data_IF_506123544817
#
_entry.id   IF_506123544817
#
_cell.length_a   1.000
_cell.length_b   1.000
_cell.length_c   1.000
_cell.angle_alpha   90.00
_cell.angle_beta   90.00
_cell.angle_gamma   90.00
#
_symmetry.space_group_name_H-M   'P 1'
#
loop_
_entity.id
_entity.type
_entity.pdbx_description
1 polymer ?
#
# COMPACT_ATOMS: atom_id res chain seq x y z
N UNK A 1 48.40 -29.85 11.05
CA UNK A 1 47.43 -29.96 10.06
C UNK A 1 46.49 -28.88 10.61
N UNK A 2 46.89 -27.39 10.03
CA UNK A 2 45.70 -26.31 9.94
C UNK A 2 44.95 -26.58 9.36
N UNK A 3 43.78 -26.57 9.28
CA UNK A 3 42.62 -26.92 8.48
C UNK A 3 42.25 -25.37 8.05
N UNK A 4 42.96 -24.50 6.77
CA UNK A 4 42.33 -23.34 6.54
C UNK A 4 40.94 -23.75 6.08
N UNK A 5 40.07 -23.10 7.13
CA UNK A 5 38.78 -22.59 6.52
C UNK A 5 38.70 -22.10 5.70
N UNK A 6 38.16 -22.10 4.34
CA UNK A 6 37.79 -21.61 3.01
C UNK A 6 36.74 -20.64 3.77
N UNK A 7 36.46 -19.50 4.05
CA UNK A 7 35.54 -18.66 4.17
C UNK A 7 35.00 -18.42 2.91
N UNK A 8 34.05 -18.92 2.81
CA UNK A 8 32.87 -19.15 1.12
C UNK A 8 33.13 -17.31 0.97
N UNK A 9 33.44 -17.00 -0.34
CA UNK A 9 33.13 -15.65 -0.48
C UNK A 9 31.95 -15.42 -0.43
N UNK A 10 31.20 -14.61 0.32
CA UNK A 10 29.62 -14.06 0.38
C UNK A 10 29.11 -13.51 -1.26
N UNK A 11 28.62 -14.66 -2.06
CA UNK A 11 27.88 -14.14 -3.19
C UNK A 11 27.13 -13.31 -3.35
N UNK A 12 26.30 -12.95 -2.09
CA UNK A 12 25.08 -11.91 -2.12
C UNK A 12 25.27 -11.07 -0.98
N UNK A 13 25.25 -9.58 -1.31
CA UNK A 13 25.33 -8.60 0.14
C UNK A 13 24.01 -8.71 0.60
N UNK A 14 24.03 -8.70 2.18
CA UNK A 14 22.99 -8.96 2.89
C UNK A 14 22.06 -7.80 2.75
N UNK A 15 21.11 -7.91 2.60
CA UNK A 15 19.67 -6.75 2.15
C UNK A 15 19.35 -6.88 3.71
N UNK A 16 18.69 -5.20 3.77
CA UNK A 16 17.63 -5.06 5.24
C UNK A 16 16.71 -4.50 4.23
N UNK A 17 15.37 -4.65 4.83
CA UNK A 17 13.75 -4.14 4.24
C UNK A 17 13.85 -2.86 4.70
N UNK A 18 13.22 -2.12 3.91
CA UNK A 18 12.77 -1.09 3.76
C UNK A 18 11.59 -0.84 4.43
N UNK A 19 10.92 -1.60 3.80
CA UNK A 19 9.14 -1.80 3.83
C UNK A 19 8.80 -3.57 3.54
N UNK A 20 7.90 -3.93 4.42
CA UNK A 20 7.33 -5.06 4.21
C UNK A 20 5.83 -4.75 4.30
N UNK A 21 4.82 -5.38 2.88
CA UNK A 21 3.44 -5.66 3.06
C UNK A 21 3.04 -6.46 2.13
N UNK A 22 1.30 -6.18 2.73
CA UNK A 22 0.82 -7.47 1.58
C UNK A 22 -0.41 -6.79 0.95
N UNK A 23 -1.31 -7.39 0.43
CA UNK A 23 -2.46 -7.64 -0.04
C UNK A 23 -3.05 -9.00 0.15
N UNK A 24 -4.38 -8.83 0.64
CA UNK A 24 -5.28 -10.21 1.34
C UNK A 24 -5.23 -10.22 2.72
N UNK A 25 -5.92 -11.56 3.45
CA UNK A 25 -5.92 -11.44 4.87
C UNK A 25 -4.53 -11.88 5.10
N UNK A 26 -4.12 -11.15 6.32
CA UNK A 26 -2.70 -11.46 6.78
C UNK A 26 -3.00 -12.77 7.66
N UNK A 27 -3.73 -13.18 8.33
CA UNK A 27 -3.87 -13.81 9.29
C UNK A 27 -3.43 -13.17 11.07
N UNK A 28 -3.33 -14.33 11.76
CA UNK A 28 -4.07 -13.83 13.01
C UNK A 28 -2.63 -13.13 13.30
N UNK A 29 -1.56 -13.48 13.06
CA UNK A 29 0.09 -13.41 13.24
C UNK A 29 -0.14 -11.88 12.74
N UNK A 30 -0.81 -11.63 11.52
CA UNK A 30 -0.04 -9.73 11.21
C UNK A 30 1.06 -9.91 10.24
N UNK A 31 0.53 -10.53 9.33
CA UNK A 31 1.24 -10.74 7.89
C UNK A 31 2.38 -11.38 7.48
N UNK A 32 3.12 -10.51 6.69
CA UNK A 32 4.79 -11.11 6.28
C UNK A 32 5.44 -10.18 7.12
N UNK A 33 5.03 -9.24 7.45
CA UNK A 33 6.25 -8.62 8.71
C UNK A 33 6.40 -9.57 9.67
N UNK A 34 5.54 -10.60 10.01
CA UNK A 34 6.05 -11.54 11.17
C UNK A 34 7.14 -12.15 10.88
N UNK A 35 7.21 -13.20 9.67
CA UNK A 35 8.32 -13.58 9.28
C UNK A 35 9.30 -13.20 8.60
N UNK A 36 9.56 -11.96 8.03
CA UNK A 36 10.37 -11.36 7.39
C UNK A 36 11.16 -10.47 7.89
N UNK A 37 10.60 -10.03 9.01
CA UNK A 37 11.27 -9.11 10.34
C UNK A 37 12.61 -9.65 10.61
N UNK A 38 12.54 -10.68 10.28
CA UNK A 38 13.89 -12.06 10.84
C UNK A 38 14.05 -11.16 9.97
N UNK A 39 16.01 -11.18 9.82
CA UNK A 39 16.72 -10.74 8.59
C UNK A 39 17.45 -11.98 8.42
N UNK A 40 17.46 -12.80 8.72
CA UNK A 40 18.02 -14.36 7.88
C UNK A 40 16.99 -14.81 6.83
N UNK A 41 16.27 -15.00 7.76
CA UNK A 41 14.07 -15.16 7.01
C UNK A 41 14.34 -14.43 5.40
N UNK A 42 14.53 -12.86 5.49
CA UNK A 42 14.63 -11.72 4.56
C UNK A 42 15.38 -12.33 3.66
N UNK A 43 16.92 -12.67 4.08
CA UNK A 43 17.45 -12.55 2.72
C UNK A 43 17.61 -14.10 2.48
N UNK A 44 17.14 -15.00 3.10
CA UNK A 44 16.20 -16.57 2.23
C UNK A 44 15.71 -16.19 1.89
N UNK A 45 14.75 -15.51 1.58
CA UNK A 45 13.23 -15.56 0.52
C UNK A 45 14.38 -14.74 -0.98
N UNK A 46 15.00 -13.51 -0.47
CA UNK A 46 15.54 -12.47 -0.79
C UNK A 46 16.12 -13.67 -2.03
N UNK A 47 17.30 -14.58 -1.52
CA UNK A 47 18.83 -15.15 -2.15
C UNK A 47 17.66 -16.05 -3.30
N UNK A 48 16.75 -16.60 -3.34
CA UNK A 48 15.92 -17.29 -4.43
C UNK A 48 15.04 -16.41 -5.05
N UNK A 49 14.89 -15.15 -4.61
CA UNK A 49 13.75 -14.32 -5.98
C UNK A 49 13.70 -14.25 -7.27
N UNK A 50 15.19 -14.13 -7.57
CA UNK A 50 15.55 -13.87 -9.01
C UNK A 50 15.83 -15.32 -9.72
N UNK A 51 16.09 -15.97 -8.84
CA UNK A 51 16.94 -17.58 -8.94
C UNK A 51 16.73 -18.60 -8.68
N UNK A 52 15.64 -19.70 -8.64
CA UNK A 52 15.37 -20.84 -7.72
C UNK A 52 16.88 -21.64 -7.32
N UNK A 53 17.32 -21.83 -5.86
CA UNK A 53 18.78 -22.43 -5.19
C UNK A 53 17.93 -23.47 -4.50
N UNK A 54 19.02 -24.45 -4.07
CA UNK A 54 18.77 -25.81 -3.28
C UNK A 54 19.24 -24.87 -1.94
N UNK A 55 19.23 -25.42 -0.77
CA UNK A 55 19.51 -25.49 0.24
C UNK A 55 20.97 -25.19 0.84
N UNK A 56 21.81 -25.95 0.19
CA UNK A 56 23.43 -25.32 -0.21
C UNK A 56 23.92 -24.13 -1.13
N UNK A 57 23.36 -23.66 -2.13
CA UNK A 57 23.02 -22.89 -2.90
C UNK A 57 22.62 -21.29 -1.88
N UNK A 58 21.65 -21.73 -1.43
CA UNK A 58 21.57 -20.98 -0.53
C UNK A 58 21.97 -20.27 0.65
N UNK A 59 22.36 -21.45 1.67
CA UNK A 59 23.94 -21.33 2.38
C UNK A 59 24.96 -20.64 1.92
N UNK A 60 25.80 -20.95 0.36
CA UNK A 60 26.80 -20.85 0.20
C UNK A 60 26.51 -19.12 -0.19
N UNK A 61 25.66 -18.76 -0.79
CA UNK A 61 25.09 -17.10 -0.84
C UNK A 61 25.13 -16.36 0.39
N UNK A 62 24.23 -17.17 1.20
CA UNK A 62 24.77 -16.13 2.65
C UNK A 62 26.13 -16.14 3.81
N UNK A 63 27.19 -16.81 3.30
CA UNK A 63 28.32 -17.43 3.66
C UNK A 63 27.60 -18.11 5.23
N UNK A 64 26.88 -18.85 5.28
CA UNK A 64 26.42 -19.78 6.35
C UNK A 64 26.16 -21.18 5.91
N UNK A 65 26.14 -22.20 6.73
CA UNK A 65 26.22 -23.22 6.80
C UNK A 65 24.95 -24.21 6.67
N UNK A 66 24.46 -25.21 6.01
CA UNK A 66 23.32 -25.29 5.61
C UNK A 66 22.55 -25.65 6.63
N UNK A 67 23.14 -26.48 7.74
CA UNK A 67 22.83 -26.99 8.91
C UNK A 67 21.68 -25.12 9.88
N UNK A 68 22.64 -24.08 9.41
CA UNK A 68 21.95 -23.16 10.31
C UNK A 68 20.92 -22.73 9.81
N UNK A 69 19.98 -22.56 8.26
CA UNK A 69 19.17 -22.17 7.85
C UNK A 69 18.17 -23.05 7.63
N UNK A 70 18.52 -24.45 8.25
CA UNK A 70 17.41 -25.26 7.71
C UNK A 70 15.83 -25.47 8.69
N UNK A 71 15.75 -25.04 9.69
CA UNK A 71 14.42 -24.79 10.55
C UNK A 71 13.80 -23.51 10.06
N UNK A 72 14.77 -22.47 9.44
CA UNK A 72 14.29 -21.16 8.73
C UNK A 72 13.81 -21.74 7.19
N UNK A 73 13.99 -22.53 6.51
CA UNK A 73 13.71 -22.87 5.20
C UNK A 73 12.48 -23.41 5.19
N UNK A 74 12.45 -24.91 6.09
CA UNK A 74 11.30 -25.51 7.12
C UNK A 74 9.81 -24.41 7.08
N UNK A 75 9.99 -23.64 8.06
CA UNK A 75 9.29 -22.47 8.38
C UNK A 75 9.04 -21.47 7.15
N UNK A 76 9.60 -21.45 6.13
CA UNK A 76 9.44 -20.42 5.33
C UNK A 76 8.68 -21.47 4.28
N UNK A 77 8.66 -22.47 3.83
CA UNK A 77 8.17 -23.34 3.35
C UNK A 77 6.88 -23.77 3.56
N UNK A 78 7.14 -24.05 5.02
CA UNK A 78 5.41 -24.44 5.62
C UNK A 78 4.35 -23.36 5.59
N UNK A 79 5.02 -21.96 5.67
CA UNK A 79 3.99 -20.84 5.43
C UNK A 79 3.94 -20.09 3.76
N UNK A 80 4.36 -20.81 2.93
CA UNK A 80 4.59 -20.45 1.52
C UNK A 80 5.61 -19.09 1.04
N UNK A 81 6.19 -18.97 1.94
CA UNK A 81 7.15 -18.21 1.46
C UNK A 81 8.48 -18.59 0.43
N UNK A 82 8.94 -20.45 0.37
CA UNK A 82 9.05 -20.67 -0.33
C UNK A 82 8.54 -22.00 -0.99
N UNK A 83 8.59 -22.19 -1.87
CA UNK A 83 7.65 -22.96 -2.94
C UNK A 83 9.07 -24.07 -4.03
N UNK A 84 8.86 -25.40 -3.34
CA UNK A 84 10.01 -26.56 -3.57
C UNK A 84 9.39 -26.69 -5.30
N UNK A 85 10.64 -26.40 -5.92
CA UNK A 85 10.92 -26.36 -7.67
C UNK A 85 11.65 -28.02 -7.78
N UNK A 86 11.38 -28.53 -8.83
CA UNK A 86 11.93 -29.76 -9.26
C UNK A 86 13.77 -29.60 -9.37
N UNK A 87 14.65 -30.53 -8.58
CA UNK A 87 15.79 -30.60 -8.29
C UNK A 87 15.92 -30.07 -7.03
N UNK A 88 15.05 -30.18 -6.26
CA UNK A 88 15.39 -29.55 -4.51
C UNK A 88 15.89 -28.10 -4.33
N UNK A 89 15.17 -27.33 -5.56
CA UNK A 89 15.38 -25.98 -5.53
C UNK A 89 14.06 -24.68 -4.74
N UNK A 90 14.32 -24.28 -4.33
CA UNK A 90 13.04 -23.33 -3.74
C UNK A 90 13.70 -22.01 -4.64
N UNK A 91 12.16 -21.46 -4.56
CA UNK A 91 11.75 -20.30 -5.41
C UNK A 91 10.41 -19.18 -4.02
N UNK A 92 10.79 -18.20 -4.33
CA UNK A 92 9.74 -17.33 -3.23
C UNK A 92 7.89 -16.79 -4.60
N UNK A 93 7.28 -16.30 -4.05
CA UNK A 93 6.23 -15.81 -4.70
C UNK A 93 6.32 -14.44 -4.16
N UNK A 94 7.02 -14.11 -3.46
CA UNK A 94 7.46 -12.73 -2.68
C UNK A 94 7.26 -12.24 -4.14
N UNK A 95 7.20 -10.83 -3.96
CA UNK A 95 7.50 -9.45 -4.65
C UNK A 95 8.14 -8.50 -4.51
N UNK A 96 9.31 -8.20 -5.24
CA UNK A 96 10.18 -6.98 -4.59
C UNK A 96 9.87 -5.80 -5.41
N UNK A 97 9.99 -4.70 -4.52
CA UNK A 97 9.93 -3.41 -4.77
C UNK A 97 10.67 -2.96 -5.64
N UNK A 98 11.64 -3.70 -5.62
CA UNK A 98 12.59 -2.79 -6.77
C UNK A 98 12.56 -2.42 -7.99
N UNK A 99 12.85 -1.65 -8.43
CA UNK A 99 12.14 -0.80 -9.47
C UNK A 99 13.12 -0.36 -10.55
N UNK A 100 12.98 -1.33 -11.61
CA UNK A 100 13.54 -0.86 -13.09
C UNK A 100 13.20 0.80 -13.92
N UNK A 101 14.33 1.45 -13.85
CA UNK A 101 14.43 2.79 -14.77
C UNK A 101 13.31 2.83 -15.74
N UNK A 102 13.44 1.85 -16.70
CA UNK A 102 12.09 2.08 -17.64
C UNK A 102 10.69 1.58 -17.19
N UNK A 103 10.49 1.17 -16.10
CA UNK A 103 8.93 0.81 -15.56
C UNK A 103 8.91 2.16 -14.95
N UNK A 104 9.55 3.35 -14.04
CA UNK A 104 9.19 4.15 -13.85
C UNK A 104 9.02 5.10 -14.78
N UNK A 105 9.79 5.42 -15.72
CA UNK A 105 9.68 6.04 -17.24
C UNK A 105 8.18 6.21 -17.92
N UNK A 106 7.93 4.98 -18.03
CA UNK A 106 6.48 4.75 -18.31
C UNK A 106 5.29 4.66 -17.41
N UNK A 107 5.57 4.73 -15.90
CA UNK A 107 4.33 4.58 -15.04
C UNK A 107 4.46 6.57 -15.26
N UNK A 108 5.65 7.07 -15.18
CA UNK A 108 5.35 8.68 -15.12
C UNK A 108 4.75 9.18 -16.25
N UNK A 109 5.03 8.54 -17.39
CA UNK A 109 4.15 9.15 -19.05
C UNK A 109 2.78 8.91 -18.51
N UNK A 110 2.35 7.76 -18.07
CA UNK A 110 1.11 7.39 -18.26
C UNK A 110 0.40 8.47 -17.09
N UNK A 111 1.02 8.15 -16.23
CA UNK A 111 0.34 9.57 -14.99
C UNK A 111 0.27 10.91 -15.58
N UNK A 112 0.77 11.09 -16.74
CA UNK A 112 1.03 12.57 -16.91
C UNK A 112 -0.35 12.65 -18.12
N UNK A 113 -0.36 11.28 -19.08
CA UNK A 113 -1.26 11.27 -19.90
C UNK A 113 -2.75 11.39 -19.22
N UNK A 114 -2.68 10.58 -18.20
CA UNK A 114 -4.03 11.07 -17.16
C UNK A 114 -4.48 11.98 -16.36
N UNK A 115 -3.39 12.62 -16.09
CA UNK A 115 -3.38 14.00 -15.37
C UNK A 115 -3.84 15.24 -16.38
N UNK A 116 -3.89 14.97 -18.02
CA UNK A 116 -3.79 16.01 -18.70
C UNK A 116 -4.88 15.72 -19.68
N UNK A 117 -5.13 14.14 -19.66
CA UNK A 117 -6.81 14.43 -19.83
C UNK A 117 -7.78 13.93 -19.43
N UNK A 118 -7.78 14.25 -18.09
CA UNK A 118 -8.73 13.54 -17.40
C UNK A 118 -9.36 15.13 -15.81
N UNK A 119 -7.80 15.21 -15.69
CA UNK A 119 -8.28 16.56 -14.23
C UNK A 119 -9.32 17.61 -15.30
N UNK A 120 -9.34 18.21 -15.57
CA UNK A 120 -10.21 18.79 -16.31
C UNK A 120 -11.46 18.64 -16.25
N UNK A 121 -12.09 17.52 -16.62
CA UNK A 121 -13.59 16.82 -16.88
C UNK A 121 -13.98 16.27 -15.40
N UNK A 122 -12.73 16.28 -14.53
CA UNK A 122 -12.89 15.95 -12.56
C UNK A 122 -13.31 17.05 -11.94
N UNK A 123 -12.50 18.05 -12.09
CA UNK A 123 -12.72 19.20 -11.84
C UNK A 123 -13.98 20.51 -11.84
N UNK A 124 -14.54 20.06 -13.35
CA UNK A 124 -15.87 20.23 -13.43
C UNK A 124 -17.00 19.51 -12.85
N UNK A 125 -16.71 18.46 -12.88
CA UNK A 125 -17.34 17.36 -12.53
C UNK A 125 -17.64 17.96 -10.92
N UNK A 126 -17.00 17.91 -9.93
CA UNK A 126 -16.98 18.11 -9.00
C UNK A 126 -17.37 19.65 -8.26
N UNK A 127 -17.14 20.44 -9.12
CA UNK A 127 -17.07 22.03 -8.86
C UNK A 127 -17.95 22.51 -7.81
N UNK A 128 -19.02 21.93 -8.01
CA UNK A 128 -20.24 22.49 -7.19
C UNK A 128 -20.30 21.66 -6.00
N UNK A 129 -19.55 20.43 -5.80
CA UNK A 129 -19.35 19.73 -4.75
C UNK A 129 -19.54 20.66 -3.33
N UNK A 130 -19.93 20.44 -2.52
CA UNK A 130 -19.91 21.43 -0.66
C UNK A 130 -20.25 20.40 -0.30
N UNK A 131 -20.65 19.52 -0.23
CA UNK A 131 -20.47 18.36 1.20
C UNK A 131 -19.21 17.69 1.19
N UNK A 132 -18.36 18.11 0.91
CA UNK A 132 -16.57 17.02 1.00
C UNK A 132 -16.06 18.25 2.12
N UNK A 133 -16.10 17.88 3.05
CA UNK A 133 -14.80 18.65 4.14
C UNK A 133 -13.31 18.31 3.67
N UNK A 134 -12.87 19.04 3.84
CA UNK A 134 -11.25 19.24 3.09
C UNK A 134 -10.50 19.70 4.32
N UNK A 135 -9.08 19.39 4.70
CA UNK A 135 -8.15 19.97 5.46
C UNK A 135 -7.56 21.13 4.65
N UNK A 136 -7.52 22.01 5.64
CA UNK A 136 -7.74 23.59 5.27
C UNK A 136 -8.09 24.13 4.09
N UNK A 137 -9.26 23.93 3.79
CA UNK A 137 -10.34 24.12 2.45
C UNK A 137 -9.34 23.66 1.03
N UNK A 138 -8.39 22.98 1.00
CA UNK A 138 -7.25 23.06 0.07
C UNK A 138 -8.50 21.26 -1.33
N UNK A 139 -8.92 22.45 -2.18
CA UNK A 139 -9.55 21.99 -3.55
C UNK A 139 -8.70 21.59 -4.11
N UNK A 140 -7.55 20.94 -4.55
CA UNK A 140 -6.50 20.52 -5.04
C UNK A 140 -6.20 18.90 -4.52
N UNK A 141 -6.63 18.81 -3.21
CA UNK A 141 -6.74 17.61 -2.29
C UNK A 141 -7.82 17.05 -2.59
N UNK A 142 -9.10 17.84 -2.68
CA UNK A 142 -10.40 16.86 -3.80
C UNK A 142 -10.34 16.83 -4.62
N UNK A 143 -9.94 17.18 -5.20
CA UNK A 143 -9.14 16.99 -6.95
C UNK A 143 -8.49 15.71 -7.05
N UNK A 144 -7.69 15.98 -6.59
CA UNK A 144 -6.74 14.69 -6.47
C UNK A 144 -6.95 13.60 -6.21
N UNK A 145 -7.83 13.16 -5.27
CA UNK A 145 -8.76 12.18 -4.69
C UNK A 145 -9.82 11.42 -5.66
N UNK A 146 -10.51 12.96 -6.33
CA UNK A 146 -11.50 12.39 -7.08
C UNK A 146 -10.81 11.89 -8.36
N UNK A 147 -9.84 12.40 -8.72
CA UNK A 147 -8.79 11.51 -10.08
C UNK A 147 -8.20 10.46 -9.82
N UNK A 148 -7.64 9.77 -8.29
CA UNK A 148 -7.76 8.67 -7.87
C UNK A 148 -8.81 7.59 -8.22
N UNK A 149 -9.51 8.04 -7.21
CA UNK A 149 -10.59 7.11 -7.46
C UNK A 149 -11.31 6.95 -8.71
N UNK A 150 -11.28 8.02 -9.60
CA UNK A 150 -11.55 7.61 -11.15
C UNK A 150 -10.50 6.78 -11.73
N UNK A 151 -9.22 6.70 -11.59
CA UNK A 151 -8.61 5.82 -12.02
C UNK A 151 -8.48 4.43 -11.62
N UNK A 152 -8.71 4.57 -10.27
CA UNK A 152 -8.33 2.99 -9.44
C UNK A 152 -10.24 2.18 -9.57
N UNK A 153 -11.33 2.77 -9.46
CA UNK A 153 -12.32 2.43 -9.73
C UNK A 153 -13.67 2.59 -11.00
N UNK A 154 -12.68 3.17 -11.72
CA UNK A 154 -13.76 3.45 -13.14
C UNK A 154 -12.68 3.10 -14.46
N UNK A 155 -11.42 3.27 -14.29
CA UNK A 155 -10.78 2.24 -15.45
C UNK A 155 -10.31 1.12 -15.28
N UNK A 156 -11.35 0.44 -14.93
CA UNK A 156 -11.71 -0.93 -15.24
C UNK A 156 -10.73 -1.59 -16.08
N UNK A 157 -9.42 -2.00 -15.62
CA UNK A 157 -8.23 -2.52 -16.23
C UNK A 157 -8.60 -3.82 -16.36
N UNK A 158 -9.32 -4.78 -16.83
CA UNK A 158 -9.23 -6.07 -17.39
C UNK A 158 -7.92 -6.99 -17.95
N UNK A 159 -6.95 -6.61 -16.87
CA UNK A 159 -5.58 -7.27 -16.90
C UNK A 159 -5.87 -8.12 -16.03
N UNK A 160 -6.42 -9.24 -16.73
CA UNK A 160 -6.75 -10.74 -16.15
C UNK A 160 -5.49 -10.99 -16.13
N UNK A 161 -4.21 -10.95 -14.92
CA UNK A 161 -2.97 -11.51 -14.81
C UNK A 161 -3.96 -12.85 -13.40
N UNK A 162 -3.54 -13.89 -13.45
CA UNK A 162 -3.68 -14.95 -12.81
C UNK A 162 -2.63 -14.48 -11.79
N UNK A 163 -2.99 -13.85 -10.76
CA UNK A 163 -2.51 -13.80 -9.47
C UNK A 163 -2.37 -14.99 -8.23
N UNK A 164 -2.65 -16.35 -8.70
CA UNK A 164 -3.03 -17.47 -7.91
C UNK A 164 -1.67 -17.87 -7.59
N UNK A 165 -0.66 -17.65 -8.20
CA UNK A 165 0.77 -18.84 -8.13
C UNK A 165 1.78 -17.83 -7.14
N UNK A 166 0.89 -16.48 -6.66
CA UNK A 166 1.78 -15.73 -5.70
C UNK A 166 1.34 -15.59 -4.63
N UNK A 167 -0.02 -16.42 -4.43
CA UNK A 167 -0.88 -15.85 -2.97
C UNK A 167 0.32 -17.13 -2.09
N UNK A 168 0.81 -16.30 -1.28
CA UNK A 168 1.17 -17.20 0.02
C UNK A 168 0.07 -17.64 0.91
N UNK A 169 -0.08 -18.77 1.41
CA UNK A 169 -1.09 -19.09 1.96
C UNK A 169 -0.02 -19.56 3.59
N UNK A 170 0.04 -19.17 4.90
CA UNK A 170 0.26 -18.95 6.30
C UNK A 170 -0.55 -20.10 6.67
N UNK A 171 0.00 -21.71 7.75
CA UNK A 171 -0.45 -22.12 8.80
C UNK A 171 -1.24 -21.52 9.90
N UNK A 172 -1.37 -20.50 9.79
CA UNK A 172 -1.86 -19.69 10.84
C UNK A 172 -3.49 -18.98 10.24
N UNK A 173 -3.65 -19.55 8.81
CA UNK A 173 -4.66 -18.68 8.19
C UNK A 173 -4.76 -17.57 7.13
N UNK A 174 -3.43 -17.16 7.27
CA UNK A 174 -2.94 -15.86 6.41
C UNK A 174 -3.31 -16.39 4.43
N UNK A 175 -4.01 -15.09 4.01
CA UNK A 175 -3.99 -15.56 2.48
C UNK A 175 -3.10 -14.35 1.69
N UNK A 176 -2.27 -14.57 1.09
CA UNK A 176 -1.85 -12.73 1.14
C UNK A 176 -0.67 -12.73 -0.47
N UNK A 177 -0.59 -11.80 -0.89
CA UNK A 177 0.17 -11.43 -1.23
C UNK A 177 1.00 -10.50 -0.71
N UNK A 178 2.53 -10.80 -0.48
CA UNK A 178 3.71 -10.19 0.01
C UNK A 178 4.17 -9.28 -0.76
N UNK A 179 4.90 -7.89 -0.32
CA UNK A 179 5.87 -7.48 -0.59
C UNK A 179 7.08 -6.73 -0.44
N UNK A 180 8.05 -6.79 -0.90
CA UNK A 180 9.39 -6.35 -0.49
C UNK A 180 10.03 -5.33 -0.57
N UNK A 181 9.86 -4.31 -0.17
CA UNK A 181 11.12 -2.88 -0.34
C UNK A 181 12.30 -3.31 0.29
N UNK A 182 13.08 -3.15 -0.26
CA UNK A 182 14.87 -3.33 0.50
C UNK A 182 15.85 -2.05 0.07
N UNK A 183 16.80 -1.80 0.61
CA UNK A 183 17.65 -1.24 0.46
C UNK A 183 18.29 -0.36 -1.23
N UNK A 184 17.83 -1.47 -1.67
CA UNK A 184 18.63 -1.50 -3.34
C UNK A 184 17.24 -1.29 -4.07
N UNK A 185 15.70 -0.51 -3.36
CA UNK A 185 14.97 -0.47 -4.27
C UNK A 185 15.23 0.96 -4.20
N UNK A 186 15.58 1.22 -5.71
CA UNK A 186 15.86 2.48 -6.14
C UNK A 186 14.38 3.21 -6.94
N UNK A 187 14.22 4.70 -5.65
CA UNK A 187 13.74 5.47 -6.35
C UNK A 187 14.10 6.21 -7.55
N UNK A 188 13.69 6.33 -8.73
CA UNK A 188 14.20 6.97 -9.45
C UNK A 188 14.35 8.16 -9.36
N UNK A 189 15.45 9.00 -9.74
CA UNK A 189 15.67 10.40 -8.98
C UNK A 189 14.73 11.35 -10.04
N UNK A 190 14.03 10.95 -11.08
CA UNK A 190 13.95 12.08 -12.15
C UNK A 190 11.66 11.43 -11.83
N UNK A 191 12.14 10.36 -10.77
CA UNK A 191 10.30 10.15 -10.62
C UNK A 191 10.31 10.92 -8.74
N UNK A 192 11.34 11.23 -8.33
CA UNK A 192 11.38 11.55 -6.90
C UNK A 192 9.98 13.00 -6.67
N UNK A 193 10.39 14.01 -7.83
CA UNK A 193 9.57 15.41 -8.13
C UNK A 193 8.19 14.66 -7.97
N UNK A 194 7.56 13.62 -8.86
CA UNK A 194 6.10 12.99 -9.01
C UNK A 194 6.01 12.53 -7.71
N UNK A 195 6.42 11.57 -7.11
CA UNK A 195 6.65 11.10 -5.69
C UNK A 195 6.13 12.02 -4.53
N UNK A 196 6.77 13.37 -5.13
CA UNK A 196 6.33 14.63 -3.95
C UNK A 196 4.64 15.11 -4.10
N UNK A 197 3.66 14.21 -5.43
CA UNK A 197 2.44 14.33 -5.23
C UNK A 197 2.11 13.21 -3.49
N UNK A 198 0.83 13.47 -3.22
CA UNK A 198 0.79 13.42 -1.61
C UNK A 198 0.25 11.42 -2.40
N UNK A 199 1.04 10.70 -1.38
CA UNK A 199 0.69 9.27 -2.29
C UNK A 199 -0.94 9.09 -1.06
N UNK A 200 -1.62 9.29 -1.58
CA UNK A 200 -3.35 9.19 -1.55
C UNK A 200 -3.05 7.69 -1.14
N UNK A 201 -3.09 7.12 0.03
CA UNK A 201 -3.54 6.00 0.54
C UNK A 201 -4.85 5.75 0.82
N UNK A 202 -4.95 5.35 -0.40
CA UNK A 202 -6.42 4.42 -0.17
C UNK A 202 -6.88 3.86 0.13
N UNK A 203 -5.94 3.15 1.21
CA UNK A 203 -5.95 2.57 2.80
C UNK A 203 -6.53 3.37 3.45
N UNK A 204 -7.56 4.46 3.34
CA UNK A 204 -8.46 4.93 4.19
C UNK A 204 -9.68 4.10 3.91
N UNK A 205 -9.32 3.01 4.43
CA UNK A 205 -10.88 2.21 4.79
C UNK A 205 -11.57 2.44 6.19
N UNK A 206 -11.80 3.75 5.83
CA UNK A 206 -12.31 4.63 7.09
C UNK A 206 -13.97 4.58 6.94
N UNK A 207 -14.21 3.82 5.77
CA UNK A 207 -15.77 3.85 6.02
C UNK A 207 -16.38 3.39 6.94
N UNK A 208 -17.03 4.02 8.04
CA UNK A 208 -17.81 3.36 8.70
C UNK A 208 -19.00 4.12 8.44
N UNK A 209 -19.77 4.14 7.26
CA UNK A 209 -21.50 4.37 6.63
C UNK A 209 -22.21 3.73 7.73
N UNK A 210 -23.58 4.41 8.51
CA UNK A 210 -24.51 3.98 8.72
C UNK A 210 -25.75 4.93 8.45
N UNK A 211 -26.73 4.63 8.30
CA UNK A 211 -28.19 5.45 8.61
C UNK A 211 -27.84 6.47 9.53
N UNK A 212 -27.19 6.37 10.64
CA UNK A 212 -27.34 7.24 12.09
C UNK A 212 -25.91 7.90 11.74
N UNK A 213 -24.88 7.79 10.84
CA UNK A 213 -23.63 8.35 11.12
C UNK A 213 -23.27 7.94 9.62
N UNK A 214 -23.72 8.97 8.72
CA UNK A 214 -23.13 8.82 7.04
C UNK A 214 -22.18 9.42 6.78
N UNK A 215 -21.09 9.07 7.33
CA UNK A 215 -20.12 9.20 6.82
C UNK A 215 -18.59 8.76 6.21
N UNK A 216 -17.80 8.82 5.19
CA UNK A 216 -16.68 8.48 4.60
C UNK A 216 -15.87 8.87 4.60
N UNK A 217 -14.56 8.71 5.17
CA UNK A 217 -13.18 9.88 5.24
C UNK A 217 -12.35 8.96 4.45
N UNK A 218 -11.08 9.36 3.70
CA UNK A 218 -10.02 9.25 3.29
C UNK A 218 -8.89 9.61 4.00
N UNK A 219 -8.17 9.05 4.96
CA UNK A 219 -6.85 9.72 5.22
C UNK A 219 -5.78 10.07 3.98
N UNK A 220 -5.25 10.80 3.80
CA UNK A 220 -4.53 11.48 3.01
C UNK A 220 -3.01 11.49 3.49
N UNK A 221 -2.29 10.43 3.79
CA UNK A 221 -0.81 10.48 4.07
C UNK A 221 0.13 11.58 3.41
N UNK A 222 0.38 13.03 3.66
CA UNK A 222 1.36 14.07 2.69
C UNK A 222 0.87 15.34 3.57
N UNK A 223 1.75 16.42 2.58
CA UNK A 223 1.81 17.51 3.11
C UNK A 223 0.13 18.44 3.34
N UNK A 224 -0.58 17.81 3.22
CA UNK A 224 -1.47 18.12 3.00
C UNK A 224 -3.03 18.42 4.16
N UNK A 225 -2.28 16.77 4.76
CA UNK A 225 -2.67 15.99 6.22
C UNK A 225 -1.69 15.99 7.26
N UNK A 226 -1.53 16.78 8.63
CA UNK A 226 -1.14 16.45 9.57
C UNK A 226 -1.24 15.10 10.12
N UNK A 227 -2.07 14.28 9.39
CA UNK A 227 -2.62 13.11 10.13
C UNK A 227 -1.43 11.45 9.63
N UNK A 228 -0.82 11.45 10.17
CA UNK A 228 0.46 10.18 9.96
C UNK A 228 0.21 9.28 10.55
N UNK A 229 -0.12 7.80 10.59
CA UNK A 229 0.08 6.82 11.11
C UNK A 229 -1.44 6.27 12.37
N UNK A 230 -2.11 7.03 12.42
CA UNK A 230 -2.65 7.25 13.07
C UNK A 230 -4.08 6.77 13.28
N UNK A 231 -4.48 6.79 11.83
CA UNK A 231 -5.78 5.61 10.96
C UNK A 231 -5.48 4.39 11.76
N UNK A 232 -4.51 3.43 11.73
CA UNK A 232 -4.74 2.12 11.98
C UNK A 232 -4.96 1.74 13.15
N UNK A 233 -5.65 2.32 14.32
CA UNK A 233 -6.37 2.22 15.38
C UNK A 233 -7.46 2.78 15.19
N UNK A 234 -8.06 3.30 14.50
CA UNK A 234 -9.50 3.96 14.80
C UNK A 234 -10.64 2.64 15.00
N UNK A 235 -11.76 3.30 15.91
CA UNK A 235 -12.69 2.51 16.40
C UNK A 235 -14.20 2.85 15.66
N UNK A 236 -15.17 2.51 15.71
CA UNK A 236 -16.32 2.74 14.92
C UNK A 236 -16.75 4.11 15.56
N UNK A 237 -16.50 4.19 17.14
CA UNK A 237 -16.95 5.21 17.64
C UNK A 237 -15.97 6.64 17.49
N UNK A 238 -15.18 6.59 16.72
CA UNK A 238 -14.32 7.75 16.14
C UNK A 238 -15.11 8.32 15.16
N UNK A 239 -15.74 7.37 14.20
CA UNK A 239 -16.58 8.22 13.20
C UNK A 239 -17.59 8.65 13.28
N UNK A 240 -18.41 7.84 15.33
CA UNK A 240 -19.59 8.60 15.18
C UNK A 240 -19.09 10.37 15.97
N UNK A 241 -18.31 10.12 16.65
CA UNK A 241 -18.17 11.52 17.45
C UNK A 241 -17.44 12.52 15.87
N UNK A 242 -16.78 12.18 14.82
CA UNK A 242 -16.74 13.15 13.94
C UNK A 242 -17.95 13.54 13.03
N UNK A 243 -18.90 12.76 12.99
CA UNK A 243 -20.21 13.03 12.60
C UNK A 243 -20.89 13.73 13.47
N UNK A 244 -20.87 14.06 14.26
CA UNK A 244 -21.56 14.41 15.73
C UNK A 244 -21.00 16.03 15.31
N UNK A 245 -19.29 15.95 15.59
CA UNK A 245 -18.50 17.10 14.91
C UNK A 245 -19.25 17.84 14.20
N UNK A 246 -19.70 17.34 12.95
CA UNK A 246 -19.53 17.92 11.52
C UNK A 246 -21.16 18.47 11.53
N UNK A 247 -22.31 18.03 12.53
CA UNK A 247 -23.29 18.91 12.42
C UNK A 247 -23.01 19.39 13.35
N UNK A 248 -22.62 20.07 14.50
CA UNK A 248 -23.05 21.11 15.18
C UNK A 248 -24.06 19.88 16.55
N UNK A 249 -23.79 18.79 16.99
CA UNK A 249 -24.25 17.44 17.34
C UNK A 249 -23.85 17.87 18.91
N UNK A 250 -22.53 18.23 18.65
CA UNK A 250 -21.58 18.22 19.89
C UNK A 250 -20.76 19.43 19.81
N UNK A 251 -20.47 20.10 21.62
CA UNK A 251 -19.78 21.50 21.13
C UNK A 251 -18.47 21.50 21.97
N UNK A 252 -17.65 21.82 22.00
CA UNK A 252 -16.24 22.15 22.51
C UNK A 252 -16.55 22.24 24.27
N UNK A 253 -17.36 21.22 25.06
CA UNK A 253 -17.66 22.02 26.66
C UNK A 253 -16.83 20.29 27.45
N UNK A 254 -17.44 20.89 28.68
CA UNK A 254 -16.98 19.81 29.45
C UNK A 254 -17.92 18.24 29.33
N UNK A 255 -18.81 18.10 28.77
CA UNK A 255 -19.93 17.21 28.79
C UNK A 255 -19.38 16.39 27.37
N UNK A 256 -18.57 17.22 26.35
CA UNK A 256 -18.42 16.15 25.17
C UNK A 256 -16.24 16.54 25.21
N UNK A 257 -15.94 16.67 26.55
CA UNK A 257 -14.37 17.24 26.31
C UNK A 257 -13.84 15.40 26.13
N UNK A 258 -14.22 14.59 26.20
CA UNK A 258 -13.71 13.16 25.47
C UNK A 258 -13.91 13.28 24.61
N UNK A 259 -15.13 13.14 23.67
CA UNK A 259 -14.87 13.27 22.27
C UNK A 259 -14.41 14.19 21.31
N UNK A 260 -14.06 15.10 21.88
CA UNK A 260 -12.85 16.03 21.33
C UNK A 260 -11.60 15.90 21.53
N UNK A 261 -11.27 15.22 22.81
CA UNK A 261 -9.89 14.64 22.90
C UNK A 261 -9.50 13.93 22.26
N UNK A 262 -10.08 12.57 21.75
CA UNK A 262 -10.12 11.71 21.10
C UNK A 262 -10.01 11.74 19.52
N UNK A 263 -10.99 13.14 19.00
CA UNK A 263 -10.73 13.22 17.73
C UNK A 263 -9.62 14.16 17.14
N UNK A 264 -8.97 14.97 18.60
CA UNK A 264 -7.76 15.34 18.43
C UNK A 264 -6.86 14.40 18.21
N UNK A 265 -6.75 13.42 19.54
CA UNK A 265 -5.82 12.05 19.28
C UNK A 265 -5.41 11.44 17.89
N UNK A 266 -6.70 11.45 17.51
CA UNK A 266 -6.96 10.57 16.22
C UNK A 266 -6.53 11.49 15.09
N UNK A 267 -6.15 12.80 15.62
CA UNK A 267 -5.91 14.14 14.03
C UNK A 267 -7.23 14.00 13.00
N UNK A 268 -8.62 13.63 13.26
CA UNK A 268 -9.52 13.73 12.69
C UNK A 268 -10.13 15.73 12.73
N UNK A 269 -9.67 16.08 13.52
CA UNK A 269 -9.35 17.84 13.73
C UNK A 269 -8.26 18.17 14.27
N UNK A 270 -7.91 19.03 14.18
CA UNK A 270 -7.01 19.95 14.26
C UNK A 270 -6.74 20.44 16.11
N UNK A 271 -5.95 20.89 16.73
CA UNK A 271 -6.32 21.67 18.33
C UNK A 271 -6.68 22.68 18.23
N UNK A 272 -6.96 23.71 16.69
CA UNK A 272 -8.12 24.62 16.56
C UNK A 272 -9.54 23.97 16.29
N UNK A 273 -10.01 22.75 16.44
CA UNK A 273 -11.20 22.21 16.11
C UNK A 273 -11.54 22.45 14.27
N UNK A 274 -10.53 21.90 13.68
CA UNK A 274 -10.64 22.37 12.01
C UNK A 274 -10.68 20.74 11.82
N UNK A 275 -11.49 20.48 11.04
CA UNK A 275 -11.30 19.03 9.80
C UNK A 275 -9.70 19.01 9.29
N UNK A 276 -9.24 18.24 9.61
CA UNK A 276 -7.96 17.87 9.85
C UNK A 276 -7.76 16.30 8.29
N UNK A 277 -9.04 15.47 8.16
CA UNK A 277 -8.86 14.73 7.31
C UNK A 277 -9.45 14.94 6.09
N UNK A 278 -10.13 14.47 5.11
CA UNK A 278 -11.15 14.45 3.75
C UNK A 278 -12.04 13.72 4.30
N UNK A 279 -13.18 14.02 4.09
CA UNK A 279 -14.77 13.64 4.90
C UNK A 279 -15.78 13.92 3.63
N UNK A 280 -16.17 12.89 3.54
CA UNK A 280 -17.78 12.84 2.35
C UNK A 280 -18.46 13.05 3.59
N UNK A 281 -19.61 13.98 3.74
CA UNK A 281 -20.96 13.79 4.74
C UNK A 281 -22.15 13.57 3.80
N UNK A 282 -22.31 11.85 4.15
CA UNK A 282 -23.07 11.29 3.50
C UNK A 282 -22.96 10.23 2.89
N UNK A 283 -23.58 9.55 1.67
CA UNK A 283 -22.85 8.26 0.86
C UNK A 283 -21.60 8.33 0.03
N UNK A 284 -20.62 7.78 0.33
CA UNK A 284 -19.67 7.78 -0.64
C UNK A 284 -19.88 7.28 -1.96
N UNK A 285 -21.15 6.92 -2.04
CA UNK A 285 -21.54 6.47 -3.52
C UNK A 285 -21.97 7.66 -4.36
N UNK A 286 -22.78 8.38 -3.69
CA UNK A 286 -23.20 9.49 -4.44
C UNK A 286 -22.19 10.63 -4.79
N UNK A 287 -21.13 10.55 -4.21
CA UNK A 287 -20.07 11.67 -4.23
C UNK A 287 -19.52 10.98 -5.81
N UNK A 288 -19.21 10.00 -5.73
CA UNK A 288 -18.44 8.85 -6.47
C UNK A 288 -19.08 8.67 -7.70
N UNK A 289 -20.40 9.18 -8.04
CA UNK A 289 -21.24 9.10 -9.00
C UNK A 289 -20.72 10.31 -9.86
N UNK A 290 -20.72 10.99 -9.36
CA UNK A 290 -20.34 12.58 -9.86
C UNK A 290 -19.25 12.49 -10.82
N UNK A 291 -17.84 11.45 -10.50
CA UNK A 291 -17.01 11.60 -10.85
C UNK A 291 -17.13 10.64 -12.53
N UNK A 292 -16.48 11.35 -13.69
CA UNK A 292 -16.77 11.10 -15.20
C UNK A 292 -15.79 9.91 -14.98
N UNK A 293 -16.40 9.59 -16.20
CA UNK A 293 -15.58 7.87 -16.94
C UNK A 293 -14.04 8.77 -17.58
N UNK A 294 -13.27 7.67 -17.87
CA UNK A 294 -12.55 7.85 -18.66
C UNK A 294 -12.72 8.26 -20.13
N UNK A 295 -12.42 9.03 -21.22
CA UNK A 295 -12.33 8.24 -22.63
C UNK A 295 -12.01 7.31 -22.81
N UNK A 296 -12.51 6.26 -23.84
CA UNK A 296 -12.15 5.02 -23.77
C UNK A 296 -10.47 5.29 -24.91
N UNK A 297 -10.08 6.21 -25.12
CA UNK A 297 -8.85 6.25 -25.81
C UNK A 297 -7.79 5.91 -24.58
N UNK A 298 -8.10 6.67 -23.78
CA UNK A 298 -7.09 6.85 -22.47
C UNK A 298 -7.08 5.81 -21.89
N UNK A 299 -8.43 5.03 -21.36
CA UNK A 299 -8.64 3.67 -20.58
C UNK A 299 -7.60 2.35 -21.94
N UNK A 300 -7.50 2.35 -22.95
CA UNK A 300 -7.28 1.81 -23.74
C UNK A 300 -5.73 1.80 -23.40
N UNK A 301 -4.95 2.94 -23.87
CA UNK A 301 -3.55 3.29 -23.58
C UNK A 301 -3.27 3.05 -22.23
N UNK A 302 -3.70 3.03 -21.00
CA UNK A 302 -3.73 2.76 -20.03
C UNK A 302 -4.10 1.24 -19.50
N UNK A 303 -4.51 0.51 -20.54
CA UNK A 303 -4.76 -0.97 -19.96
C UNK A 303 -3.37 -1.79 -21.60
N UNK A 304 -2.72 -0.74 -22.22
CA UNK A 304 -1.65 -1.33 -23.05
C UNK A 304 -0.61 -1.40 -22.22
N UNK A 305 -0.36 0.00 -21.81
CA UNK A 305 0.80 0.03 -20.89
C UNK A 305 0.56 -0.96 -19.27
N UNK A 306 -0.59 -0.94 -18.91
CA UNK A 306 -0.51 -2.03 -17.74
C UNK A 306 -0.44 -3.39 -18.14
N UNK A 307 -1.02 -3.86 -19.31
CA UNK A 307 -0.63 -4.91 -19.77
C UNK A 307 1.08 -5.19 -20.09
N UNK A 308 1.73 -4.33 -20.94
CA UNK A 308 3.43 -4.54 -20.85
C UNK A 308 3.93 -4.52 -19.27
N UNK A 309 3.24 -3.28 -18.86
CA UNK A 309 4.48 -3.68 -16.97
C UNK A 309 3.84 -4.80 -16.51
N UNK A 310 2.62 -5.81 -16.86
CA UNK A 310 2.28 -7.08 -16.00
C UNK A 310 3.02 -8.13 -16.65
N UNK A 311 3.81 -7.86 -17.71
CA UNK A 311 4.71 -9.33 -18.77
C UNK A 311 6.34 -8.76 -18.10
N UNK A 312 6.64 -7.50 -17.39
CA UNK A 312 7.64 -7.59 -17.18
C UNK A 312 8.38 -7.44 -16.09
#
# INVERSE_FOLDING_TARGET
LVMERKIGKLGMKPIKATSIGHSGDPGPNGGPEYYLNDSLNLNIVYSVYYTPRTKNEIAEELGVTPVFIEDKIELLESNGFLVRKAGNRFDSPTFSLEKQENKSKKQLEIARLLANSYADSVREAIFDVRDVYIPSGNRQLLEAAAIFYGVANKCQLEVKKDLSPYYIKTTDGGNYIAFIGTERTQVDKDFVPTLQFPSMWACGNMTRWSEKYPVYSWSIDSRYSSREGTWKNNLTSDYEFLYEFMTDAISDDLVNADKYKRLRERQFISENNQINIMVVKGKAEDFFAKIPELDEKVKKQFADYAFEYAQT
#
